data_IF_657304937505
#
_entry.id   IF_657304937505
#
_cell.length_a   1.000
_cell.length_b   1.000
_cell.length_c   1.000
_cell.angle_alpha   90.00
_cell.angle_beta   90.00
_cell.angle_gamma   90.00
#
_symmetry.space_group_name_H-M   'P 1'
#
loop_
_entity.id
_entity.type
_entity.pdbx_description
1 polymer ?
#
# COMPACT_ATOMS: atom_id res chain seq x y z
N UNK A 1 15.51 -23.97 5.27
CA UNK A 1 14.93 -23.58 4.26
C UNK A 1 13.36 -23.23 5.08
N UNK A 2 13.21 -23.61 6.26
CA UNK A 2 12.05 -23.70 6.75
C UNK A 2 11.97 -22.29 7.36
N UNK A 3 12.94 -21.61 8.20
CA UNK A 3 12.90 -20.21 8.40
C UNK A 3 12.55 -19.64 7.56
N UNK A 4 12.96 -19.29 6.21
CA UNK A 4 12.38 -18.42 4.87
C UNK A 4 11.05 -18.27 5.35
N UNK A 5 10.54 -19.88 5.26
CA UNK A 5 9.36 -19.79 4.71
C UNK A 5 8.36 -19.17 5.85
N UNK A 6 8.85 -19.12 7.31
CA UNK A 6 7.98 -18.56 8.30
C UNK A 6 8.37 -17.25 8.54
N UNK A 7 8.94 -16.54 8.39
CA UNK A 7 9.47 -15.00 7.96
C UNK A 7 9.06 -14.44 6.80
N UNK A 8 8.42 -15.22 5.66
CA UNK A 8 7.54 -14.79 4.60
C UNK A 8 6.22 -15.02 5.23
N UNK A 9 5.80 -15.73 5.88
CA UNK A 9 4.18 -16.20 6.67
C UNK A 9 4.13 -14.63 7.34
N UNK A 10 5.05 -14.76 7.97
CA UNK A 10 4.68 -13.23 9.37
C UNK A 10 4.82 -11.96 8.50
N UNK A 11 5.77 -11.66 7.93
CA UNK A 11 5.61 -10.92 6.77
C UNK A 11 4.19 -10.34 6.28
N UNK A 12 4.04 -11.35 5.29
CA UNK A 12 2.59 -11.44 4.70
C UNK A 12 1.67 -10.50 5.50
N UNK A 13 0.90 -11.48 6.68
CA UNK A 13 0.27 -10.89 7.76
C UNK A 13 0.36 -9.43 8.38
N UNK A 14 1.91 -9.25 8.68
CA UNK A 14 1.82 -7.54 8.98
C UNK A 14 1.53 -6.58 7.54
N UNK A 15 1.93 -7.10 6.48
CA UNK A 15 1.69 -6.78 5.45
C UNK A 15 0.53 -5.95 5.40
N UNK A 16 -0.97 -7.17 5.28
CA UNK A 16 -1.75 -6.86 5.31
C UNK A 16 -3.10 -6.23 6.63
N UNK A 17 -2.00 -6.33 7.63
CA UNK A 17 -2.48 -5.48 8.66
C UNK A 17 -1.67 -4.36 8.11
N UNK A 18 -1.03 -3.94 8.06
CA UNK A 18 -0.51 -2.14 7.85
C UNK A 18 -1.07 -1.73 6.30
N UNK A 19 -1.52 -2.60 5.29
CA UNK A 19 -2.50 -1.76 4.06
C UNK A 19 -3.91 -1.70 4.56
N UNK A 20 -4.55 -2.47 5.80
CA UNK A 20 -5.97 -2.27 6.44
C UNK A 20 -5.64 -0.62 7.21
N UNK A 21 -4.39 -0.49 7.37
CA UNK A 21 -4.48 0.60 8.42
C UNK A 21 -4.35 2.03 7.82
N UNK A 22 -3.74 1.51 6.16
CA UNK A 22 -3.43 2.68 5.41
C UNK A 22 -4.79 3.12 4.82
N UNK A 23 -5.57 1.90 4.75
CA UNK A 23 -7.27 2.24 4.42
C UNK A 23 -7.40 2.96 5.44
N UNK A 24 -7.68 2.58 6.88
CA UNK A 24 -8.72 3.11 7.86
C UNK A 24 -7.76 4.39 7.59
N UNK A 25 -6.61 5.31 7.71
CA UNK A 25 -6.42 6.08 8.21
C UNK A 25 -6.77 7.08 6.35
N UNK A 26 -6.64 6.76 5.47
CA UNK A 26 -7.18 7.64 4.21
C UNK A 26 -8.65 8.27 4.60
N UNK A 27 -9.90 6.93 5.16
CA UNK A 27 -11.00 7.21 5.37
C UNK A 27 -10.96 7.95 6.31
N UNK A 28 -10.21 8.16 7.45
CA UNK A 28 -10.16 9.00 8.86
C UNK A 28 -9.79 10.33 8.16
N UNK A 29 -8.91 10.23 7.54
CA UNK A 29 -8.33 11.78 6.70
C UNK A 29 -9.57 12.37 5.99
N UNK A 30 -10.06 11.69 5.38
CA UNK A 30 -11.31 12.43 4.28
C UNK A 30 -12.18 12.70 5.09
N UNK A 31 -12.85 12.21 6.06
CA UNK A 31 -14.12 12.12 6.64
C UNK A 31 -13.81 13.25 8.05
N UNK A 32 -12.82 13.38 8.47
CA UNK A 32 -11.98 14.26 9.50
C UNK A 32 -11.35 15.65 9.17
N UNK A 33 -10.69 15.40 7.84
CA UNK A 33 -9.95 16.58 7.33
C UNK A 33 -8.25 16.30 7.94
N UNK A 34 -7.42 16.73 6.94
CA UNK A 34 -5.76 16.43 7.56
C UNK A 34 -5.44 16.85 9.05
N UNK A 35 -6.21 18.06 9.15
CA UNK A 35 -5.49 18.75 10.41
C UNK A 35 -5.80 18.44 12.10
N UNK A 36 -6.54 17.47 12.00
CA UNK A 36 -7.53 17.15 13.22
C UNK A 36 -7.15 15.72 13.94
N UNK A 37 -6.45 14.79 13.05
CA UNK A 37 -6.07 13.42 13.09
C UNK A 37 -4.63 13.24 13.25
N UNK A 38 -4.72 13.28 14.25
CA UNK A 38 -3.01 13.17 14.91
C UNK A 38 -2.19 12.14 14.65
N UNK A 39 -2.24 10.63 14.83
CA UNK A 39 -1.52 9.46 13.91
C UNK A 39 -1.63 9.16 12.58
N UNK A 40 -2.68 9.44 12.05
CA UNK A 40 -3.64 9.40 10.76
C UNK A 40 -2.90 10.07 10.18
N UNK A 41 -1.89 11.40 10.67
CA UNK A 41 -2.10 13.16 9.73
C UNK A 41 -0.68 12.11 8.40
N UNK A 42 -0.80 12.61 7.30
CA UNK A 42 0.36 12.76 6.14
C UNK A 42 -0.14 11.32 5.51
N UNK A 43 -0.79 10.31 5.77
CA UNK A 43 -1.08 9.21 5.56
C UNK A 43 -1.44 9.19 3.82
N UNK A 44 -2.53 10.08 3.44
CA UNK A 44 -2.90 10.89 2.49
C UNK A 44 -2.03 11.03 1.43
N UNK A 45 -1.50 12.18 2.30
CA UNK A 45 -0.42 12.83 1.16
C UNK A 45 0.67 11.92 0.94
N UNK A 46 1.21 11.38 1.67
CA UNK A 46 2.39 9.98 1.32
C UNK A 46 1.88 9.04 0.24
N UNK A 47 0.63 8.89 0.22
CA UNK A 47 -0.10 8.20 -0.71
C UNK A 47 -0.38 8.66 -1.98
N UNK A 48 -0.76 9.92 -2.02
CA UNK A 48 -1.15 10.62 -3.27
C UNK A 48 0.18 11.25 -3.33
N UNK A 49 1.37 11.55 -2.80
CA UNK A 49 2.93 11.59 -3.54
C UNK A 49 3.07 10.47 -4.07
N UNK A 50 2.91 9.39 -3.66
CA UNK A 50 3.32 8.16 -4.66
C UNK A 50 3.07 8.21 -5.86
N UNK A 51 1.26 8.21 -6.04
CA UNK A 51 0.87 7.78 -6.75
C UNK A 51 0.88 8.95 -7.96
N UNK A 52 1.44 9.80 -7.40
CA UNK A 52 1.72 11.27 -8.37
C UNK A 52 3.31 10.83 -8.67
N UNK A 53 4.17 10.31 -8.39
CA UNK A 53 5.27 9.82 -9.01
C UNK A 53 4.87 9.16 -9.89
N UNK A 54 4.52 7.94 -9.71
CA UNK A 54 3.73 7.30 -10.76
C UNK A 54 3.25 7.75 -12.06
N UNK A 55 2.25 8.60 -11.71
CA UNK A 55 1.69 9.56 -12.28
C UNK A 55 2.42 10.45 -13.52
N UNK A 56 3.61 11.40 -12.80
CA UNK A 56 4.37 11.82 -13.36
C UNK A 56 5.64 11.25 -14.66
N UNK A 57 5.45 9.71 -14.44
CA UNK A 57 6.70 8.98 -15.31
C UNK A 57 6.05 9.17 -16.93
N UNK A 58 4.78 9.05 -16.68
CA UNK A 58 4.06 8.56 -17.94
C UNK A 58 4.21 7.18 -18.41
N UNK A 59 4.84 6.74 -19.95
CA UNK A 59 4.48 5.31 -19.93
C UNK A 59 5.48 5.02 -19.26
N UNK A 60 6.26 5.14 -18.24
CA UNK A 60 7.37 4.36 -17.46
C UNK A 60 6.36 4.11 -15.92
N UNK A 61 5.71 5.02 -15.61
CA UNK A 61 5.01 4.91 -14.74
C UNK A 61 3.64 3.85 -14.82
N UNK A 62 2.87 3.49 -16.28
CA UNK A 62 2.04 2.81 -16.60
C UNK A 62 3.01 1.33 -16.27
N UNK A 63 4.15 0.77 -16.72
CA UNK A 63 4.72 -0.06 -16.42
C UNK A 63 5.13 -0.39 -15.24
N UNK A 64 5.28 0.40 -14.69
CA UNK A 64 5.61 0.32 -12.95
C UNK A 64 4.36 -0.04 -12.19
N UNK A 65 3.13 0.48 -12.42
CA UNK A 65 1.83 0.08 -11.82
C UNK A 65 1.30 -1.36 -12.46
N UNK A 66 2.07 -1.59 -13.77
CA UNK A 66 1.42 -3.22 -14.21
C UNK A 66 2.15 -4.20 -13.51
N UNK A 67 3.73 -3.96 -13.61
CA UNK A 67 4.26 -4.68 -12.39
C UNK A 67 4.25 -4.95 -10.64
N UNK A 68 3.55 -3.71 -10.13
CA UNK A 68 3.00 -3.53 -9.11
C UNK A 68 1.94 -4.34 -9.27
N UNK A 69 1.15 -4.27 -9.46
CA UNK A 69 -0.43 -4.92 -10.17
C UNK A 69 -0.30 -6.83 -10.43
N UNK A 70 0.75 -6.83 -11.12
CA UNK A 70 1.41 -8.46 -11.42
C UNK A 70 1.80 -9.20 -10.61
N UNK A 71 2.28 -8.69 -9.40
CA UNK A 71 3.04 -9.05 -8.29
C UNK A 71 1.84 -9.03 -7.47
N UNK A 72 0.96 -8.21 -7.02
CA UNK A 72 -0.38 -8.47 -6.10
C UNK A 72 -0.69 -9.58 -6.64
N UNK A 73 -1.81 -9.63 -8.38
CA UNK A 73 -2.76 -10.30 -8.32
C UNK A 73 -2.16 -12.01 -8.36
N UNK A 74 -0.42 -12.13 -8.73
CA UNK A 74 0.01 -13.65 -8.60
C UNK A 74 -0.14 -14.19 -7.09
N UNK A 75 -0.43 -13.28 -6.28
CA UNK A 75 -0.15 -13.72 -4.66
C UNK A 75 -1.97 -14.22 -4.27
N UNK A 76 -3.18 -13.82 -5.35
CA UNK A 76 -4.63 -14.59 -4.92
C UNK A 76 -4.57 -15.71 -5.75
N UNK A 77 -4.14 -16.25 -7.14
CA UNK A 77 -3.80 -16.98 -7.71
C UNK A 77 -3.54 -18.82 -7.22
N UNK A 78 -3.59 -18.68 -5.43
CA UNK A 78 -2.81 -19.62 -5.17
C UNK A 78 -4.25 -20.89 -3.74
N UNK A 79 -4.95 -20.27 -4.06
CA UNK A 79 -6.72 -20.87 -3.99
C UNK A 79 -6.59 -22.40 -4.35
#
# INVERSE_FOLDING_TARGET
MQAFTWIKGWARELMDIMLLFIGLGVLVQIIFGSNNVGFFAGITSNLMGFVNQIGSGGFVGLIALLVIIGVFTKRNATT
#
